data_IF_199347688333
#
_entry.id   IF_199347688333
#
_cell.length_a   1.000
_cell.length_b   1.000
_cell.length_c   1.000
_cell.angle_alpha   90.00
_cell.angle_beta   90.00
_cell.angle_gamma   90.00
#
_symmetry.space_group_name_H-M   'P 1'
#
loop_
_entity.id
_entity.type
_entity.pdbx_description
1 polymer ?
#
# COMPACT_ATOMS: atom_id res chain seq x y z
N UNK A 1 41.01 0.43 39.25
CA UNK A 1 40.92 1.56 38.98
C UNK A 1 41.21 2.35 37.46
N UNK A 2 41.64 1.14 36.41
CA UNK A 2 41.77 1.31 35.06
C UNK A 2 40.99 0.99 33.52
N UNK A 3 39.91 0.56 34.27
CA UNK A 3 38.90 -0.02 33.39
C UNK A 3 38.18 1.43 32.78
N UNK A 4 38.21 2.32 33.78
CA UNK A 4 37.20 3.47 33.44
C UNK A 4 37.65 4.30 32.49
N UNK A 5 38.75 4.29 32.27
CA UNK A 5 40.34 4.98 31.57
C UNK A 5 39.45 4.78 29.50
N UNK A 6 39.44 3.68 29.65
CA UNK A 6 39.63 2.89 27.98
C UNK A 6 37.87 3.56 28.11
N UNK A 7 37.01 3.58 27.88
CA UNK A 7 35.89 3.66 27.46
C UNK A 7 35.78 5.26 27.26
N UNK A 8 36.28 6.42 27.74
CA UNK A 8 36.23 7.85 27.67
C UNK A 8 37.08 7.95 26.38
N UNK A 9 38.60 7.41 26.26
CA UNK A 9 39.14 7.54 25.15
C UNK A 9 38.30 7.01 23.51
N UNK A 10 37.37 5.87 23.50
CA UNK A 10 36.72 5.52 23.02
C UNK A 10 35.47 6.08 21.99
N UNK A 11 34.96 7.18 23.39
CA UNK A 11 33.87 7.96 23.66
C UNK A 11 34.43 9.02 22.43
N UNK A 12 35.29 9.92 23.03
CA UNK A 12 35.49 11.02 22.04
C UNK A 12 36.70 10.80 20.50
N UNK A 13 36.91 9.79 20.55
CA UNK A 13 37.29 9.35 19.40
C UNK A 13 35.74 9.10 18.20
N UNK A 14 34.81 8.50 18.58
CA UNK A 14 34.01 8.70 18.31
C UNK A 14 32.91 9.84 18.19
N UNK A 15 33.20 10.79 18.80
CA UNK A 15 32.42 12.36 19.01
C UNK A 15 33.19 12.92 17.69
N UNK A 16 34.87 12.81 17.09
CA UNK A 16 35.11 13.55 16.51
C UNK A 16 35.09 12.96 15.06
N UNK A 17 34.38 12.03 15.05
CA UNK A 17 34.45 11.19 13.26
C UNK A 17 33.25 11.26 13.15
N UNK A 18 32.12 11.28 13.68
CA UNK A 18 30.81 11.50 13.16
C UNK A 18 30.37 13.05 13.88
N UNK A 19 29.75 13.60 13.25
CA UNK A 19 29.42 15.11 14.07
C UNK A 19 28.43 15.04 14.79
N UNK A 20 27.47 14.20 14.11
CA UNK A 20 26.13 14.26 14.78
C UNK A 20 26.11 12.79 15.67
N UNK A 21 26.03 12.55 16.64
CA UNK A 21 25.32 12.06 17.91
C UNK A 21 24.20 11.19 17.43
N UNK A 22 23.53 10.24 17.00
CA UNK A 22 21.95 9.45 16.81
C UNK A 22 21.43 10.19 18.26
N UNK A 23 20.20 10.99 17.89
CA UNK A 23 19.44 11.46 18.46
C UNK A 23 18.08 12.03 18.48
N UNK A 24 17.66 10.72 19.20
CA UNK A 24 16.43 9.86 19.55
C UNK A 24 15.37 10.85 19.45
N UNK A 25 15.82 12.34 19.55
CA UNK A 25 14.50 13.33 19.34
C UNK A 25 14.59 14.07 17.62
N UNK A 26 15.68 13.75 16.92
CA UNK A 26 15.84 14.30 16.11
C UNK A 26 15.39 12.99 15.08
N UNK A 27 16.15 11.81 14.96
CA UNK A 27 16.06 10.43 14.08
C UNK A 27 14.94 9.67 14.90
N UNK A 28 13.47 9.72 14.21
CA UNK A 28 12.75 8.98 14.27
C UNK A 28 12.90 7.59 13.19
N UNK A 29 12.57 6.07 13.73
CA UNK A 29 12.45 4.83 13.21
C UNK A 29 11.38 4.97 11.94
N UNK A 30 12.02 5.04 10.45
CA UNK A 30 11.20 4.45 9.93
C UNK A 30 9.87 3.11 9.76
N UNK A 31 10.14 2.40 10.89
CA UNK A 31 9.41 1.17 10.60
C UNK A 31 8.47 1.53 10.75
N UNK A 32 7.49 2.52 11.06
CA UNK A 32 6.31 2.71 10.83
C UNK A 32 6.13 2.97 9.36
N UNK A 33 6.41 3.67 8.82
CA UNK A 33 6.83 3.91 7.46
C UNK A 33 6.70 2.64 6.38
N UNK A 34 7.64 2.09 7.05
CA UNK A 34 7.85 0.52 6.10
C UNK A 34 6.82 -0.69 6.38
N UNK A 35 6.22 -0.29 7.84
CA UNK A 35 4.61 -1.39 7.88
C UNK A 35 3.73 -0.70 7.27
N UNK A 36 3.24 0.75 6.94
CA UNK A 36 2.70 0.97 6.26
C UNK A 36 2.74 0.72 5.18
N UNK A 37 3.53 0.72 4.14
CA UNK A 37 4.39 0.71 2.68
C UNK A 37 3.51 -0.71 2.65
N UNK A 38 4.30 -1.42 3.15
CA UNK A 38 3.70 -3.12 3.02
C UNK A 38 2.50 -3.36 3.08
N UNK A 39 1.98 -3.35 4.24
CA UNK A 39 0.44 -3.44 4.22
C UNK A 39 -0.52 -2.83 2.77
N UNK A 40 0.03 -1.34 2.79
CA UNK A 40 -0.85 -0.97 1.46
C UNK A 40 -0.36 -1.69 0.30
N UNK A 41 0.67 -1.94 -0.21
CA UNK A 41 0.99 -3.46 -0.97
C UNK A 41 0.53 -4.36 -1.34
N UNK A 42 0.45 -5.07 0.34
CA UNK A 42 -0.11 -6.44 0.56
C UNK A 42 -2.00 -6.19 0.13
N UNK A 43 -2.33 -5.10 1.21
CA UNK A 43 -3.95 -4.61 0.72
C UNK A 43 -4.31 -4.51 -1.50
N UNK A 44 -3.55 -3.68 -1.66
CA UNK A 44 -3.94 -3.65 -2.99
C UNK A 44 -3.34 -4.99 -4.07
N UNK A 45 -2.69 -5.92 -3.68
CA UNK A 45 -2.89 -7.03 -4.21
C UNK A 45 -3.74 -7.67 -3.85
N UNK A 46 -4.32 -8.15 -2.96
CA UNK A 46 -5.22 -8.79 -2.97
C UNK A 46 -6.60 -7.77 -3.14
N UNK A 47 -6.93 -7.34 -3.78
CA UNK A 47 -7.83 -6.27 -4.39
C UNK A 47 -7.45 -6.74 -5.59
N UNK A 48 -6.73 -7.00 -6.45
CA UNK A 48 -5.85 -7.34 -7.67
C UNK A 48 -6.53 -8.48 -7.85
N UNK A 49 -6.21 -9.32 -6.71
CA UNK A 49 -6.36 -11.03 -6.87
C UNK A 49 -8.01 -11.20 -6.93
N UNK A 50 -8.72 -10.28 -6.67
CA UNK A 50 -10.01 -10.59 -6.11
C UNK A 50 -10.49 -10.42 -7.60
N UNK A 51 -10.64 -8.96 -8.04
CA UNK A 51 -10.50 -8.73 -9.67
C UNK A 51 -10.47 -9.57 -10.78
N UNK A 52 -8.66 -10.24 -10.83
CA UNK A 52 -8.21 -10.79 -11.78
C UNK A 52 -9.22 -12.81 -11.93
N UNK A 53 -9.59 -12.96 -10.06
CA UNK A 53 -9.93 -14.49 -10.57
C UNK A 53 -11.64 -14.20 -10.44
N UNK A 54 -12.14 -13.06 -10.07
CA UNK A 54 -13.42 -12.27 -11.07
C UNK A 54 -14.25 -13.57 -9.73
N UNK A 55 -13.80 -12.96 -8.52
CA UNK A 55 -14.26 -13.81 -6.92
C UNK A 55 -15.64 -12.63 -6.40
N UNK A 56 -15.98 -11.71 -7.25
CA UNK A 56 -16.70 -10.51 -6.49
C UNK A 56 -17.87 -10.45 -7.81
N UNK A 57 -18.06 -11.89 -8.84
CA UNK A 57 -18.85 -12.32 -9.61
C UNK A 57 -19.05 -10.44 -10.63
N UNK A 58 -18.26 -10.11 -10.94
CA UNK A 58 -18.02 -9.20 -12.12
C UNK A 58 -18.70 -10.18 -13.53
N UNK A 59 -19.59 -9.01 -13.80
CA UNK A 59 -20.01 -9.68 -15.41
C UNK A 59 -19.07 -9.22 -16.20
N UNK A 60 -18.78 -9.83 -17.76
CA UNK A 60 -17.96 -9.54 -18.70
C UNK A 60 -17.51 -7.95 -19.19
N UNK A 61 -18.65 -7.27 -19.35
CA UNK A 61 -18.52 -5.87 -19.20
C UNK A 61 -17.81 -5.25 -17.88
N UNK A 62 -18.22 -5.43 -17.15
CA UNK A 62 -17.47 -4.87 -15.50
C UNK A 62 -16.37 -5.36 -15.45
N UNK A 63 -15.58 -6.85 -16.56
CA UNK A 63 -14.57 -6.68 -16.17
C UNK A 63 -13.50 -5.86 -16.94
N UNK A 64 -14.12 -5.76 -18.25
CA UNK A 64 -13.70 -5.38 -19.44
C UNK A 64 -13.08 -3.86 -19.11
N UNK A 65 -14.18 -3.45 -18.52
CA UNK A 65 -14.38 -1.75 -18.46
C UNK A 65 -12.83 -1.18 -17.12
N UNK A 66 -12.78 -2.66 -16.04
CA UNK A 66 -12.43 -2.84 -14.73
C UNK A 66 -10.51 -2.84 -15.15
N UNK A 67 -10.16 -3.87 -16.10
CA UNK A 67 -9.14 -3.97 -16.56
C UNK A 67 -8.84 -3.12 -17.59
N UNK A 68 -9.22 -2.57 -18.66
CA UNK A 68 -8.93 -1.28 -19.13
C UNK A 68 -8.37 -0.30 -18.53
N UNK A 69 -9.23 0.24 -17.61
CA UNK A 69 -9.05 1.18 -16.93
C UNK A 69 -7.88 1.56 -15.80
N UNK A 70 -8.00 0.31 -14.75
CA UNK A 70 -6.60 0.17 -13.86
C UNK A 70 -5.53 -0.75 -14.66
N UNK A 71 -5.72 -0.88 -15.76
CA UNK A 71 -4.29 -1.74 -16.55
C UNK A 71 -4.20 -2.85 -16.10
N UNK A 72 -4.80 -3.68 -15.50
CA UNK A 72 -5.75 -4.76 -15.20
C UNK A 72 -5.56 -6.20 -16.22
N UNK A 73 -4.17 -6.99 -15.93
CA UNK A 73 -3.91 -7.65 -16.82
C UNK A 73 -2.73 -8.83 -17.47
N UNK A 74 -2.72 -9.40 -18.32
CA UNK A 74 -1.52 -9.90 -18.73
C UNK A 74 -0.42 -9.21 -19.27
N UNK A 75 -0.66 -8.24 -19.49
CA UNK A 75 0.38 -7.04 -19.76
C UNK A 75 0.19 -6.01 -18.26
N UNK A 76 1.43 -6.19 -17.50
CA UNK A 76 1.38 -5.28 -16.54
C UNK A 76 2.10 -4.29 -17.04
N UNK A 77 2.32 -3.95 -18.51
CA UNK A 77 2.73 -2.71 -18.71
C UNK A 77 1.75 -2.46 -19.46
N UNK A 78 0.44 -2.59 -19.49
CA UNK A 78 -0.89 -1.97 -20.29
C UNK A 78 -1.19 -0.55 -19.60
N UNK A 79 -0.95 0.52 -20.06
CA UNK A 79 -1.31 1.81 -19.54
C UNK A 79 -2.81 2.28 -19.45
N UNK A 80 -3.27 2.56 -18.13
CA UNK A 80 -4.61 2.58 -17.84
C UNK A 80 -5.37 3.81 -18.71
N UNK A 81 -6.72 3.25 -19.18
CA UNK A 81 -7.54 4.12 -20.21
C UNK A 81 -8.28 4.92 -20.02
N UNK A 82 -8.64 6.09 -20.42
CA UNK A 82 -9.58 7.37 -19.62
C UNK A 82 -11.12 6.52 -19.70
N UNK A 83 -11.99 7.39 -19.36
CA UNK A 83 -13.44 6.86 -19.31
C UNK A 83 -13.75 6.89 -21.07
N UNK A 84 -12.99 7.92 -21.84
CA UNK A 84 -13.28 8.11 -23.65
C UNK A 84 -13.17 6.93 -23.85
N UNK A 85 -11.88 6.67 -23.65
CA UNK A 85 -10.95 5.20 -24.82
C UNK A 85 -11.96 3.80 -24.35
N UNK A 86 -11.95 3.56 -23.19
CA UNK A 86 -12.54 2.77 -22.85
C UNK A 86 -14.40 2.69 -23.25
N UNK A 87 -15.16 3.59 -23.22
CA UNK A 87 -16.29 4.19 -24.31
C UNK A 87 -16.07 3.80 -25.23
N UNK A 88 -15.16 4.22 -26.14
CA UNK A 88 -14.77 4.04 -27.74
C UNK A 88 -14.57 2.47 -28.35
N UNK A 89 -14.11 2.08 -26.98
CA UNK A 89 -13.72 0.04 -27.60
C UNK A 89 -15.10 -0.41 -27.53
N UNK A 90 -15.84 -0.11 -26.21
CA UNK A 90 -16.99 -0.80 -25.62
C UNK A 90 -18.21 -0.47 -26.17
N UNK A 91 -17.95 0.72 -27.80
CA UNK A 91 -19.06 1.58 -28.05
C UNK A 91 -20.56 2.11 -27.45
N UNK A 92 -20.19 2.76 -25.97
CA UNK A 92 -20.54 3.62 -25.22
C UNK A 92 -20.18 4.78 -24.80
N UNK A 93 -21.70 5.70 -24.34
CA UNK A 93 -20.56 6.87 -23.84
C UNK A 93 -20.11 6.70 -22.35
N UNK A 94 -19.10 7.91 -22.37
CA UNK A 94 -18.24 8.27 -21.55
C UNK A 94 -19.18 7.63 -19.84
N UNK A 95 -20.32 8.33 -19.78
CA UNK A 95 -21.15 8.67 -18.56
C UNK A 95 -21.27 7.10 -18.18
N UNK A 96 -22.02 6.09 -19.18
CA UNK A 96 -21.99 4.70 -18.96
C UNK A 96 -20.76 4.15 -18.57
N UNK A 97 -19.22 4.51 -19.04
CA UNK A 97 -18.74 3.29 -18.67
C UNK A 97 -18.50 4.21 -17.42
N UNK A 98 -18.95 5.12 -16.19
CA UNK A 98 -18.69 5.59 -15.44
C UNK A 98 -19.57 4.55 -14.33
N UNK A 99 -20.78 4.38 -15.23
CA UNK A 99 -22.17 3.95 -13.96
C UNK A 99 -21.16 2.53 -14.40
N UNK A 100 -20.84 1.59 -14.94
CA UNK A 100 -20.17 0.94 -14.86
C UNK A 100 -19.46 0.50 -14.50
N UNK A 101 -18.32 1.17 -14.24
CA UNK A 101 -17.64 1.40 -12.97
C UNK A 101 -17.63 1.10 -12.04
N UNK A 102 -18.42 2.23 -11.50
CA UNK A 102 -18.42 2.37 -9.92
C UNK A 102 -19.67 0.95 -9.78
N UNK A 103 -20.32 0.68 -10.73
CA UNK A 103 -20.92 -0.41 -9.61
C UNK A 103 -20.06 -1.57 -9.65
N UNK A 104 -19.03 -1.85 -10.51
CA UNK A 104 -18.18 -3.10 -10.55
C UNK A 104 -17.01 -2.65 -9.45
N UNK A 105 -17.45 -1.41 -8.96
CA UNK A 105 -16.10 -0.93 -7.20
C UNK A 105 -16.88 -1.34 -6.54
N UNK A 106 -18.37 -1.16 -6.31
CA UNK A 106 -19.25 -1.59 -5.28
C UNK A 106 -19.24 -3.07 -5.22
N UNK A 107 -19.01 -3.67 -5.95
CA UNK A 107 -19.27 -5.12 -6.03
C UNK A 107 -18.03 -5.49 -5.50
N UNK A 108 -16.82 -5.64 -5.41
CA UNK A 108 -15.55 -5.57 -5.05
C UNK A 108 -15.59 -5.43 -3.63
N UNK A 109 -15.73 -4.16 -3.26
CA UNK A 109 -15.42 -3.53 -2.10
C UNK A 109 -16.49 -4.53 -0.88
N UNK A 110 -17.69 -4.46 -1.61
CA UNK A 110 -18.50 -5.47 -0.39
C UNK A 110 -18.19 -7.23 -0.43
N UNK A 111 -17.78 -7.64 -1.71
CA UNK A 111 -16.70 -9.29 -1.04
C UNK A 111 -15.77 -8.70 -0.40
N UNK A 112 -14.80 -7.55 -0.38
CA UNK A 112 -14.08 -7.70 0.90
C UNK A 112 -14.68 -7.02 1.93
N UNK A 113 -15.69 -6.55 2.06
CA UNK A 113 -15.59 -6.22 3.54
C UNK A 113 -16.81 -7.74 4.44
N UNK A 114 -17.35 -7.98 3.60
CA UNK A 114 -17.69 -9.67 3.84
C UNK A 114 -16.01 -10.88 4.23
N UNK A 115 -15.27 -10.69 3.43
CA UNK A 115 -14.04 -11.36 3.63
C UNK A 115 -13.32 -10.99 4.72
N UNK A 116 -12.84 -9.60 5.41
CA UNK A 116 -11.78 -8.95 5.72
C UNK A 116 -12.72 -8.67 7.19
N UNK A 117 -12.84 -9.58 8.34
CA UNK A 117 -13.32 -9.38 9.79
C UNK A 117 -12.16 -8.95 10.64
N UNK A 118 -11.72 -7.57 10.36
CA UNK A 118 -10.58 -7.09 10.81
C UNK A 118 -10.15 -5.62 10.89
N UNK A 119 -9.90 -4.87 11.69
CA UNK A 119 -9.72 -3.38 11.59
C UNK A 119 -8.57 -2.91 10.38
N UNK A 120 -9.01 -2.51 9.39
CA UNK A 120 -8.30 -2.10 8.40
C UNK A 120 -7.12 -0.95 8.56
N UNK A 121 -6.76 -0.84 9.99
CA UNK A 121 -6.06 0.25 10.58
C UNK A 121 -5.06 -0.27 10.94
N UNK A 122 -3.67 0.64 10.30
CA UNK A 122 -2.30 0.06 10.72
C UNK A 122 -2.24 0.62 12.43
N UNK A 123 -1.48 -0.55 12.86
CA UNK A 123 -1.52 -0.56 14.65
C UNK A 123 -1.43 0.94 14.52
N UNK A 124 -2.01 1.74 16.29
CA UNK A 124 -1.67 2.85 16.26
C UNK A 124 -0.28 3.15 16.86
N UNK A 125 0.38 3.99 16.90
CA UNK A 125 1.92 4.40 17.34
C UNK A 125 1.94 3.63 19.04
N UNK A 126 0.86 3.77 19.67
CA UNK A 126 0.95 3.34 20.36
C UNK A 126 0.79 1.80 20.96
N UNK A 127 0.68 1.35 20.09
CA UNK A 127 0.32 -0.74 20.11
C UNK A 127 1.71 -1.13 19.74
N UNK A 128 3.08 -0.54 19.38
CA UNK A 128 4.21 -1.11 19.71
C UNK A 128 5.09 -1.04 21.46
N UNK A 129 5.23 -2.01 21.49
CA UNK A 129 5.89 -2.10 22.92
C UNK A 129 7.43 -1.23 22.42
N UNK A 130 7.49 -0.24 22.96
CA UNK A 130 9.10 0.08 23.12
C UNK A 130 10.37 -0.46 23.42
N UNK A 131 11.06 -1.39 22.41
CA UNK A 131 11.57 -2.13 23.47
C UNK A 131 12.82 -1.19 24.03
N UNK A 132 12.32 -1.82 25.05
CA UNK A 132 13.48 -0.40 26.44
C UNK A 132 14.42 -1.41 26.46
N UNK A 133 15.59 -0.91 25.71
CA UNK A 133 17.12 -1.52 25.69
C UNK A 133 17.66 -0.12 26.16
#
# INVERSE_FOLDING_TARGET
LKAFSRQGMKLSKYRQRFPTDFDPALEKSNHLETVRRTHEEECAEEVKHIVLNNDADLTKVEQTVIHHRFGLGADEAAAPLTLEQVGQIIGVTKERVRQIQNKALEKVRLFLEENTSGPSEPPAEDEYPISAN
#
